data_IF_531206136818
#
_entry.id   IF_531206136818
#
_cell.length_a   1.000
_cell.length_b   1.000
_cell.length_c   1.000
_cell.angle_alpha   90.00
_cell.angle_beta   90.00
_cell.angle_gamma   90.00
#
_symmetry.space_group_name_H-M   'P 1'
#
loop_
_entity.id
_entity.type
_entity.pdbx_description
1 polymer ?
#
# COMPACT_ATOMS: atom_id res chain seq x y z
N UNK A 1 -4.93 -0.24 -1.75
CA UNK A 1 -4.57 -1.78 -1.78
C UNK A 1 -6.65 -2.03 -2.36
N UNK A 2 -7.30 -1.62 -1.44
CA UNK A 2 -8.60 -2.48 -1.00
C UNK A 2 -9.71 -2.93 -2.18
N UNK A 3 -9.21 -1.31 -3.12
CA UNK A 3 -10.07 -1.44 -4.56
C UNK A 3 -9.81 -2.17 -6.08
N UNK A 4 -8.58 -3.01 -5.55
CA UNK A 4 -7.89 -3.91 -6.57
C UNK A 4 -8.17 -4.99 -6.23
N UNK A 5 -8.88 -5.26 -5.13
CA UNK A 5 -9.82 -6.72 -4.52
C UNK A 5 -10.99 -7.03 -5.14
N UNK A 6 -11.27 -7.74 -5.72
CA UNK A 6 -12.70 -8.52 -5.72
C UNK A 6 -13.74 -8.91 -5.04
N UNK A 7 -14.58 -8.47 -4.64
CA UNK A 7 -15.77 -9.31 -3.61
C UNK A 7 -16.53 -10.51 -4.63
N UNK A 8 -16.51 -12.06 -3.91
CA UNK A 8 -17.14 -12.65 -4.57
C UNK A 8 -18.58 -12.29 -4.74
N UNK A 9 -19.55 -12.61 -6.12
CA UNK A 9 -20.46 -12.05 -6.74
C UNK A 9 -21.47 -11.86 -5.22
N UNK A 10 -21.30 -13.30 -4.61
CA UNK A 10 -22.74 -13.53 -3.78
C UNK A 10 -22.43 -12.50 -2.16
N UNK A 11 -21.92 -12.28 -2.30
CA UNK A 11 -21.29 -11.27 -1.48
C UNK A 11 -21.41 -9.81 -1.62
N UNK A 12 -21.60 -9.28 -2.61
CA UNK A 12 -21.43 -7.86 -2.96
C UNK A 12 -22.87 -7.23 -2.68
N UNK A 13 -23.93 -7.96 -2.42
CA UNK A 13 -25.45 -7.65 -2.60
C UNK A 13 -25.70 -7.40 -0.37
N UNK A 14 -24.77 -6.94 0.19
CA UNK A 14 -24.49 -6.72 1.16
C UNK A 14 -23.96 -5.43 0.98
N UNK A 15 -23.06 -5.05 -0.40
CA UNK A 15 -22.34 -3.51 0.11
C UNK A 15 -23.35 -2.43 -0.84
N UNK A 16 -24.56 -2.94 -0.77
CA UNK A 16 -25.31 -1.64 -1.62
C UNK A 16 -25.28 -0.55 -1.18
N UNK A 17 -25.49 0.49 -1.92
CA UNK A 17 -25.49 2.03 -1.68
C UNK A 17 -26.61 2.56 -2.41
N UNK A 18 -27.20 3.27 -1.94
CA UNK A 18 -28.08 4.24 -2.45
C UNK A 18 -27.49 5.92 -3.07
N UNK A 19 -27.60 6.26 -4.13
CA UNK A 19 -27.38 7.54 -4.31
C UNK A 19 -28.15 8.05 -5.47
N UNK A 20 -27.67 9.73 -5.56
CA UNK A 20 -28.02 10.25 -6.48
C UNK A 20 -27.27 11.69 -6.48
N UNK A 21 -27.37 12.48 -8.02
CA UNK A 21 -26.70 13.66 -7.91
C UNK A 21 -27.49 14.56 -7.18
N UNK A 22 -28.55 14.98 -7.61
CA UNK A 22 -29.41 16.01 -7.31
C UNK A 22 -30.71 15.23 -6.13
N UNK A 23 -31.68 16.46 -5.77
CA UNK A 23 -32.48 15.59 -4.85
C UNK A 23 -33.68 15.15 -5.37
N UNK A 24 -33.92 15.87 -6.54
CA UNK A 24 -35.40 15.86 -7.48
C UNK A 24 -34.48 14.21 -8.35
N UNK A 25 -33.36 13.77 -8.60
CA UNK A 25 -33.55 12.38 -9.40
C UNK A 25 -33.69 11.40 -8.47
N UNK A 26 -34.35 10.84 -9.33
CA UNK A 26 -34.28 9.03 -9.13
C UNK A 26 -33.42 8.81 -8.10
N UNK A 27 -33.77 8.35 -6.87
CA UNK A 27 -32.45 7.11 -6.17
C UNK A 27 -32.33 5.91 -7.00
N UNK A 28 -31.10 6.00 -7.07
CA UNK A 28 -30.13 4.55 -7.95
C UNK A 28 -29.69 3.78 -6.76
N UNK A 29 -29.69 2.24 -6.31
CA UNK A 29 -29.25 1.25 -6.17
C UNK A 29 -28.09 1.08 -6.95
N UNK A 30 -26.83 1.13 -5.81
CA UNK A 30 -25.51 0.67 -6.88
C UNK A 30 -25.02 -0.71 -5.86
N UNK A 31 -23.91 -1.51 -6.59
CA UNK A 31 -23.18 -2.36 -5.48
C UNK A 31 -21.82 -2.33 -5.49
N UNK A 32 -21.15 -2.23 -4.69
CA UNK A 32 -19.70 -2.48 -4.56
C UNK A 32 -18.95 -3.55 -4.95
N UNK A 33 -18.02 -3.21 -6.11
CA UNK A 33 -18.03 -4.86 -6.36
C UNK A 33 -16.16 -5.14 -5.41
N UNK A 34 -15.64 -4.16 -4.75
CA UNK A 34 -14.98 -4.05 -4.67
C UNK A 34 -14.61 -4.38 -3.23
N UNK A 35 -13.64 -4.88 -1.83
CA UNK A 35 -13.43 -4.54 -0.72
C UNK A 35 -13.25 -2.88 -0.55
N UNK A 36 -14.32 -2.56 0.33
CA UNK A 36 -14.55 -0.80 0.35
C UNK A 36 -14.20 -0.85 1.65
N UNK A 37 -13.73 0.69 1.57
CA UNK A 37 -13.94 1.54 2.84
C UNK A 37 -14.57 1.55 4.22
N UNK A 38 -14.08 1.39 5.58
CA UNK A 38 -15.52 1.72 6.24
C UNK A 38 -15.81 0.46 7.02
N UNK A 39 -15.78 -0.69 6.01
CA UNK A 39 -16.43 -2.35 6.57
C UNK A 39 -14.97 -2.67 7.92
N UNK A 40 -15.66 -3.09 8.69
CA UNK A 40 -15.22 -4.27 9.97
C UNK A 40 -14.06 -5.01 9.37
N UNK A 41 -14.62 -5.70 7.99
CA UNK A 41 -13.86 -7.04 7.64
C UNK A 41 -12.79 -6.49 6.57
N UNK A 42 -12.79 -4.99 5.83
CA UNK A 42 -11.77 -4.57 4.97
C UNK A 42 -10.33 -4.96 5.22
N UNK A 43 -9.38 -4.26 6.57
CA UNK A 43 -8.23 -4.81 6.83
C UNK A 43 -7.77 -5.75 6.57
N UNK A 44 -9.03 -7.38 7.15
CA UNK A 44 -8.84 -8.77 7.40
C UNK A 44 -8.84 -9.30 6.10
N UNK A 45 -9.44 -8.71 4.97
CA UNK A 45 -9.26 -9.22 3.65
C UNK A 45 -8.50 -8.70 2.72
N UNK A 46 -8.38 -7.34 3.11
CA UNK A 46 -6.79 -7.07 2.18
C UNK A 46 -5.47 -7.61 2.81
N UNK A 47 -5.06 -7.49 3.69
CA UNK A 47 -3.94 -8.55 4.56
C UNK A 47 -4.11 -9.71 3.92
N UNK A 48 -4.72 -10.83 4.09
CA UNK A 48 -5.35 -12.19 3.82
C UNK A 48 -5.05 -12.27 2.27
N UNK A 49 -5.60 -11.27 1.44
CA UNK A 49 -5.05 -11.62 -0.05
C UNK A 49 -3.72 -11.01 -0.41
N UNK A 50 -2.88 -10.24 0.68
CA UNK A 50 -1.66 -10.24 0.46
C UNK A 50 -0.77 -10.97 0.99
N UNK A 51 -1.06 -11.92 2.05
CA UNK A 51 -0.73 -13.08 2.30
C UNK A 51 -0.71 -14.22 1.36
N UNK A 52 -1.93 -14.61 0.42
CA UNK A 52 -1.78 -15.60 -0.63
C UNK A 52 -0.84 -15.34 -1.58
N UNK A 53 -0.82 -13.93 -1.91
CA UNK A 53 -0.03 -13.52 -2.80
C UNK A 53 1.43 -13.40 -2.81
N UNK A 54 1.82 -13.50 -1.49
CA UNK A 54 3.11 -13.70 -0.90
C UNK A 54 3.67 -15.57 -1.13
N UNK A 55 2.52 -16.01 -0.96
CA UNK A 55 2.62 -17.82 -1.15
C UNK A 55 3.07 -18.04 -2.43
N UNK A 56 1.49 -17.29 -3.54
CA UNK A 56 1.88 -17.74 -5.03
C UNK A 56 2.98 -17.55 -5.62
N UNK A 57 3.61 -16.24 -4.90
CA UNK A 57 4.95 -16.11 -5.50
C UNK A 57 6.45 -16.11 -4.99
N UNK A 58 6.22 -16.80 -4.22
CA UNK A 58 7.19 -17.06 -3.03
C UNK A 58 8.55 -17.62 -3.63
N UNK A 59 8.36 -18.65 -4.89
CA UNK A 59 8.76 -19.16 -5.78
C UNK A 59 9.80 -18.31 -6.36
N UNK A 60 9.04 -17.34 -6.60
CA UNK A 60 9.38 -16.13 -7.73
C UNK A 60 9.96 -14.73 -7.22
N UNK A 61 9.87 -14.67 -6.04
CA UNK A 61 10.23 -13.42 -5.31
C UNK A 61 10.39 -13.67 -3.55
N UNK A 62 11.36 -14.54 -3.35
CA UNK A 62 11.61 -14.90 -1.86
C UNK A 62 11.42 -13.75 -0.87
N UNK A 63 12.56 -12.76 -1.27
CA UNK A 63 12.46 -11.77 -0.30
C UNK A 63 11.52 -10.82 -0.19
N UNK A 64 10.97 -10.40 -1.26
CA UNK A 64 9.52 -9.70 -1.10
C UNK A 64 8.01 -10.86 0.03
N UNK A 65 8.52 -11.63 -0.51
CA UNK A 65 6.89 -12.60 -0.09
C UNK A 65 7.38 -12.63 1.39
N UNK A 66 8.66 -12.63 2.17
CA UNK A 66 8.76 -12.92 3.57
C UNK A 66 8.79 -11.33 4.14
N UNK A 67 8.98 -10.26 3.42
CA UNK A 67 8.70 -9.17 3.72
C UNK A 67 7.19 -9.05 3.74
N UNK A 68 6.66 -9.32 3.04
CA UNK A 68 5.40 -8.64 2.61
C UNK A 68 3.79 -9.34 3.72
N UNK A 69 4.47 -10.50 4.56
CA UNK A 69 3.82 -11.18 5.58
C UNK A 69 4.15 -10.63 6.88
N UNK A 70 5.68 -10.50 7.09
CA UNK A 70 6.29 -9.74 8.22
C UNK A 70 5.93 -8.26 8.74
N UNK A 71 6.35 -7.72 7.27
CA UNK A 71 6.56 -5.97 7.66
C UNK A 71 5.83 -4.96 6.60
N UNK A 72 4.16 -6.07 6.40
CA UNK A 72 3.21 -4.67 6.65
C UNK A 72 2.18 -4.52 7.04
N UNK A 73 2.05 -3.39 7.03
CA UNK A 73 0.86 -2.94 8.15
C UNK A 73 -0.22 -2.15 7.19
N UNK A 74 -1.57 -2.74 7.06
CA UNK A 74 -2.06 -2.41 6.10
C UNK A 74 -1.71 -2.19 4.51
N UNK A 75 -1.79 -0.96 4.45
CA UNK A 75 -1.19 -0.45 3.06
C UNK A 75 -0.24 0.02 3.27
N UNK A 76 0.50 0.10 4.30
CA UNK A 76 2.45 0.18 4.45
C UNK A 76 3.11 -0.66 4.36
N UNK A 77 4.16 -0.41 3.92
CA UNK A 77 5.44 -1.72 3.79
C UNK A 77 6.49 -0.88 4.54
N UNK A 78 7.17 -1.55 5.83
CA UNK A 78 8.47 -0.96 6.40
C UNK A 78 9.49 -1.82 6.28
N UNK A 79 10.35 -2.02 5.84
CA UNK A 79 11.16 -2.55 5.62
C UNK A 79 12.90 -1.97 5.46
N UNK A 80 13.41 -2.47 5.44
CA UNK A 80 15.25 -2.34 5.30
C UNK A 80 15.94 -3.64 4.59
N UNK A 81 17.50 -3.22 4.87
CA UNK A 81 18.17 -4.59 4.67
C UNK A 81 19.75 -3.96 5.02
N UNK A 82 20.63 -5.15 5.51
CA UNK A 82 21.92 -4.71 6.12
C UNK A 82 23.06 -3.67 5.01
N UNK A 83 22.90 -4.03 3.95
CA UNK A 83 23.53 -3.35 3.00
C UNK A 83 21.92 -2.90 1.47
N UNK A 84 23.00 -1.92 0.37
CA UNK A 84 22.36 -0.95 -0.14
C UNK A 84 22.33 -2.26 -2.02
N UNK A 85 22.77 -2.89 -1.73
CA UNK A 85 22.37 -3.94 -2.79
C UNK A 85 21.16 -4.91 -2.54
N UNK A 86 20.88 -5.40 -1.15
CA UNK A 86 20.20 -5.94 -1.01
C UNK A 86 18.70 -5.33 -0.71
N UNK A 87 18.92 -4.26 -0.22
CA UNK A 87 17.70 -3.12 -0.06
C UNK A 87 17.20 -3.12 -1.47
N UNK A 88 17.92 -2.95 -2.80
CA UNK A 88 17.57 -2.70 -3.86
C UNK A 88 16.98 -4.10 -4.52
N UNK A 89 17.61 -4.62 -4.28
CA UNK A 89 17.07 -6.30 -4.80
C UNK A 89 16.15 -6.79 -4.47
N UNK A 90 15.56 -6.34 -2.96
CA UNK A 90 14.29 -6.17 -1.82
C UNK A 90 12.99 -5.62 -2.59
N UNK A 91 13.60 -4.10 -2.97
CA UNK A 91 13.02 -2.86 -3.77
C UNK A 91 12.09 -3.39 -4.53
N UNK A 92 13.40 -3.93 -5.55
CA UNK A 92 12.51 -4.67 -6.99
C UNK A 92 12.05 -5.67 -6.76
N UNK A 93 11.94 -6.48 -5.79
CA UNK A 93 11.37 -8.00 -5.86
C UNK A 93 10.15 -7.34 -5.08
N UNK A 94 9.61 -6.71 -4.45
CA UNK A 94 8.64 -5.85 -4.05
C UNK A 94 7.29 -5.48 -4.96
N UNK A 95 7.94 -4.54 -5.44
CA UNK A 95 7.51 -4.17 -6.96
C UNK A 95 7.05 -5.17 -8.10
N UNK A 96 8.03 -6.07 -8.28
CA UNK A 96 7.58 -7.18 -9.48
C UNK A 96 6.49 -8.22 -8.38
N UNK A 97 6.26 -8.49 -7.50
CA UNK A 97 5.52 -9.16 -6.72
C UNK A 97 4.30 -8.86 -6.13
N UNK A 98 4.08 -7.62 -5.96
CA UNK A 98 2.57 -6.52 -5.84
C UNK A 98 2.43 -6.17 -7.23
N UNK A 99 2.86 -5.89 -8.13
CA UNK A 99 2.44 -5.69 -9.18
C UNK A 99 2.10 -7.01 -10.07
N UNK A 100 2.83 -8.12 -9.66
CA UNK A 100 1.78 -9.66 -10.43
C UNK A 100 0.37 -9.59 -9.58
N UNK A 101 -0.29 -9.43 -8.47
CA UNK A 101 -0.96 -8.94 -7.71
C UNK A 101 -2.19 -7.65 -8.02
N UNK A 102 -1.49 -6.90 -8.71
CA UNK A 102 -2.13 -5.63 -9.39
C UNK A 102 -2.44 -4.23 -8.24
N UNK A 103 -1.33 -4.90 -7.59
CA UNK A 103 -0.91 -3.64 -6.50
C UNK A 103 0.35 -2.47 -6.94
N UNK A 104 0.10 -1.64 -7.48
CA UNK A 104 1.19 -0.77 -7.76
C UNK A 104 1.77 -0.02 -6.78
N UNK A 105 3.02 0.05 -6.14
CA UNK A 105 3.54 0.84 -5.08
C UNK A 105 3.83 2.13 -5.31
N UNK A 106 3.47 3.01 -4.43
CA UNK A 106 3.96 4.56 -4.29
C UNK A 106 4.27 4.94 -3.63
N UNK A 107 4.82 6.59 -3.23
CA UNK A 107 5.09 6.84 -2.13
C UNK A 107 6.28 7.03 -1.59
N UNK A 108 7.47 5.85 -2.48
CA UNK A 108 8.89 5.52 -1.70
C UNK A 108 9.50 6.64 -1.17
N UNK A 109 10.05 6.29 -0.04
CA UNK A 109 11.07 7.23 0.71
C UNK A 109 11.73 5.95 1.84
N UNK A 110 13.59 6.63 1.48
CA UNK A 110 14.27 5.75 2.06
C UNK A 110 15.31 6.75 2.84
N UNK A 111 16.35 6.41 3.42
CA UNK A 111 17.09 6.87 4.59
C UNK A 111 18.52 6.92 3.00
N UNK A 112 18.35 6.38 2.50
CA UNK A 112 19.74 6.16 1.09
C UNK A 112 19.18 7.01 -0.41
N UNK A 113 19.32 8.09 -0.31
CA UNK A 113 19.19 8.15 -1.81
C UNK A 113 18.96 7.79 -2.98
N UNK A 114 20.21 6.51 -3.06
CA UNK A 114 20.13 5.72 -4.04
C UNK A 114 19.33 4.86 -4.48
N UNK A 115 18.39 4.49 -3.03
CA UNK A 115 17.20 3.96 -3.38
C UNK A 115 16.30 4.55 -3.98
N UNK A 116 16.37 5.80 -4.54
CA UNK A 116 15.39 6.64 -4.74
C UNK A 116 15.53 7.15 -5.92
N UNK A 117 17.18 7.14 -6.62
CA UNK A 117 17.63 7.30 -8.02
C UNK A 117 16.53 6.89 -9.16
N UNK A 118 15.79 6.25 -9.11
CA UNK A 118 15.52 5.53 -10.39
C UNK A 118 13.83 5.70 -10.44
N UNK A 119 13.28 6.23 -9.26
CA UNK A 119 11.92 7.05 -9.21
C UNK A 119 11.75 8.59 -9.70
N UNK A 120 10.36 8.53 -10.40
CA UNK A 120 9.99 10.05 -10.71
C UNK A 120 9.30 10.64 -9.78
N UNK A 121 9.32 11.66 -9.39
CA UNK A 121 8.97 12.67 -8.57
C UNK A 121 7.66 12.70 -7.92
N UNK A 122 6.74 12.04 -8.32
CA UNK A 122 5.32 11.23 -8.26
C UNK A 122 5.08 10.21 -7.46
N UNK A 123 6.28 8.93 -7.54
CA UNK A 123 6.31 8.06 -7.56
C UNK A 123 7.18 8.08 -5.45
N UNK A 124 7.63 9.58 -4.94
CA UNK A 124 7.88 9.67 -4.01
C UNK A 124 7.38 9.80 -2.86
N UNK A 125 7.32 9.85 -1.77
CA UNK A 125 6.84 11.08 -0.88
C UNK A 125 6.93 11.81 -0.95
N UNK A 126 5.87 12.84 -0.89
CA UNK A 126 5.51 14.11 -0.63
C UNK A 126 6.35 14.30 0.78
N UNK A 127 6.83 15.42 1.19
CA UNK A 127 6.92 16.20 2.71
C UNK A 127 5.99 16.37 2.71
N UNK A 128 5.60 16.22 4.41
CA UNK A 128 5.04 16.61 5.17
C UNK A 128 4.34 17.81 4.94
N UNK A 129 3.65 18.86 4.44
CA UNK A 129 3.30 20.26 4.27
C UNK A 129 3.17 20.84 5.57
N UNK A 130 3.08 19.70 6.47
CA UNK A 130 2.68 20.52 8.23
C UNK A 130 3.75 20.47 8.97
N UNK A 131 4.28 21.68 8.94
CA UNK A 131 5.08 22.64 10.13
C UNK A 131 5.43 22.33 11.35
N UNK A 132 6.67 23.18 11.61
CA UNK A 132 7.56 23.40 12.82
C UNK A 132 9.20 22.17 12.85
N UNK A 133 8.76 21.38 12.32
CA UNK A 133 10.44 20.61 12.54
C UNK A 133 10.88 19.83 11.29
N UNK A 134 11.75 20.42 10.76
CA UNK A 134 12.60 20.13 9.32
C UNK A 134 11.59 19.38 8.17
N UNK A 135 12.20 20.27 6.89
CA UNK A 135 11.66 19.84 5.88
C UNK A 135 11.40 18.52 5.01
N UNK A 136 12.27 17.70 6.00
CA UNK A 136 12.44 16.16 5.07
C UNK A 136 11.75 15.38 6.11
N UNK A 137 11.56 15.59 6.90
CA UNK A 137 10.80 14.52 8.01
C UNK A 137 9.19 13.19 7.10
N UNK A 138 8.78 12.58 7.71
CA UNK A 138 7.74 12.23 6.67
C UNK A 138 6.80 11.30 7.88
N UNK A 139 5.32 11.74 7.65
CA UNK A 139 4.93 10.89 8.49
C UNK A 139 4.35 9.12 8.26
N UNK A 140 5.23 8.39 8.93
CA UNK A 140 4.66 7.04 8.82
C UNK A 140 3.83 6.34 10.09
N UNK A 141 2.81 5.54 10.07
CA UNK A 141 1.50 5.54 10.83
C UNK A 141 1.37 6.34 12.27
N UNK A 142 1.66 7.96 11.79
CA UNK A 142 1.32 8.69 13.11
C UNK A 142 2.75 9.53 13.85
N UNK A 143 3.85 8.51 13.47
CA UNK A 143 4.81 9.03 13.71
C UNK A 143 6.00 9.67 12.78
N UNK A 144 6.50 10.59 13.42
CA UNK A 144 7.35 11.31 11.66
C UNK A 144 8.84 10.57 12.05
N UNK A 145 8.96 10.60 10.90
CA UNK A 145 10.64 10.08 10.46
C UNK A 145 11.54 10.59 9.56
N UNK A 146 12.51 11.16 10.02
CA UNK A 146 13.73 11.93 9.47
C UNK A 146 14.35 10.85 8.49
N UNK A 147 14.24 10.71 7.35
CA UNK A 147 14.90 9.59 6.77
C UNK A 147 16.62 10.16 6.27
N UNK A 148 17.13 10.77 6.27
CA UNK A 148 18.49 10.76 6.11
C UNK A 148 19.13 10.87 7.48
N UNK A 149 18.52 10.93 8.41
CA UNK A 149 19.13 11.07 9.85
C UNK A 149 18.67 9.48 10.66
N UNK A 150 18.00 9.07 9.97
CA UNK A 150 17.71 7.84 10.24
C UNK A 150 16.90 7.40 11.77
N UNK A 151 16.08 8.92 12.08
CA UNK A 151 15.45 9.19 13.46
C UNK A 151 14.01 9.21 13.50
N UNK A 152 13.48 8.90 14.46
CA UNK A 152 11.93 8.86 14.79
C UNK A 152 11.41 10.06 15.61
#
# INVERSE_FOLDING_TARGET
>A
MFRQILIDERDRRYQQIFWRSRKEDEMRAFSLNTVTYGLASSPFQAIRVLHQLAEDEAARYPLAASILVDSSYVDDILTGADSLEEAKSLQQELISLLMAGGFPLSKWTANDPALLAGFAPEQKAASPKNDWTKEEACSMLGISWQPAEDAF
#
